data_IF_858035063357
#
_entry.id   IF_858035063357
#
_cell.length_a   1.000
_cell.length_b   1.000
_cell.length_c   1.000
_cell.angle_alpha   90.00
_cell.angle_beta   90.00
_cell.angle_gamma   90.00
#
_symmetry.space_group_name_H-M   'P 1'
#
loop_
_entity.id
_entity.type
_entity.pdbx_description
1 polymer ?
#
# COMPACT_ATOMS: atom_id res chain seq x y z
N UNK A 1 14.19 -2.58 -4.23
CA UNK A 1 14.44 -3.05 -3.69
C UNK A 1 15.01 -2.87 -2.34
N UNK A 2 14.62 -3.67 -1.53
CA UNK A 2 14.93 -3.63 -0.05
C UNK A 2 16.27 -3.49 0.31
N UNK A 3 17.10 -3.71 -0.34
CA UNK A 3 18.63 -2.85 -0.16
C UNK A 3 18.80 -1.86 -0.70
N UNK A 4 17.66 -0.38 -1.26
CA UNK A 4 17.88 0.95 -1.45
C UNK A 4 18.05 1.52 0.23
N UNK A 5 18.93 2.80 -0.16
CA UNK A 5 19.70 3.06 0.91
C UNK A 5 18.46 3.78 1.64
N UNK A 6 18.09 4.00 2.90
CA UNK A 6 16.87 4.01 3.88
C UNK A 6 17.09 5.85 3.85
N UNK A 7 16.01 6.31 3.85
CA UNK A 7 15.88 8.23 3.73
C UNK A 7 14.52 8.49 4.48
N UNK A 8 14.62 8.11 5.51
CA UNK A 8 12.90 8.19 6.12
C UNK A 8 12.81 10.13 6.33
N UNK A 9 11.42 10.29 5.14
CA UNK A 9 11.00 11.96 5.13
C UNK A 9 10.10 11.96 5.92
N UNK A 10 9.74 11.27 7.04
CA UNK A 10 8.76 11.64 8.31
C UNK A 10 8.94 10.88 9.67
N UNK A 11 8.39 11.54 10.43
CA UNK A 11 8.52 10.26 12.32
C UNK A 11 7.85 9.11 11.92
N UNK A 12 6.74 9.09 10.98
CA UNK A 12 6.16 7.25 10.52
C UNK A 12 7.35 6.20 10.43
N UNK A 13 7.99 7.23 8.93
CA UNK A 13 8.92 6.14 8.45
C UNK A 13 10.27 6.04 8.99
N UNK A 14 10.96 7.45 9.89
CA UNK A 14 11.78 6.99 11.29
C UNK A 14 11.09 5.63 11.80
N UNK A 15 10.33 5.80 12.15
CA UNK A 15 9.89 4.89 13.51
C UNK A 15 10.22 3.59 12.66
N UNK A 16 9.18 3.09 11.44
CA UNK A 16 9.65 1.61 10.96
C UNK A 16 10.72 1.56 10.49
N UNK A 17 11.70 2.35 10.07
CA UNK A 17 13.24 1.75 9.78
C UNK A 17 13.58 1.54 11.12
N UNK A 18 13.77 1.95 12.47
CA UNK A 18 14.13 1.74 13.21
C UNK A 18 13.51 0.30 14.55
N UNK A 19 12.34 0.11 14.25
CA UNK A 19 11.89 -1.41 14.27
C UNK A 19 12.35 -2.55 13.93
N UNK A 20 12.60 -2.32 12.29
CA UNK A 20 13.72 -2.64 10.90
C UNK A 20 15.13 -3.68 11.80
N UNK A 21 15.82 -2.42 12.40
CA UNK A 21 17.27 -2.53 12.90
C UNK A 21 16.69 -3.15 14.55
N UNK A 22 16.16 -2.69 14.86
CA UNK A 22 15.76 -3.64 16.37
C UNK A 22 15.65 -5.20 16.22
N UNK A 23 14.75 -5.23 15.05
CA UNK A 23 14.09 -6.61 15.08
C UNK A 23 15.74 -8.06 14.32
N UNK A 24 16.66 -6.96 13.69
CA UNK A 24 17.47 -7.40 13.23
C UNK A 24 18.58 -7.69 14.85
N UNK A 25 18.49 -6.85 15.36
CA UNK A 25 19.24 -7.11 16.46
C UNK A 25 18.95 -8.28 17.60
N UNK A 26 17.41 -8.57 17.46
CA UNK A 26 16.98 -9.31 18.28
C UNK A 26 17.36 -10.28 17.91
N UNK A 27 17.32 -10.55 16.55
CA UNK A 27 17.69 -12.31 16.34
C UNK A 27 19.03 -12.30 15.49
N UNK A 28 19.92 -11.34 16.05
CA UNK A 28 21.64 -11.47 16.31
C UNK A 28 21.77 -11.93 17.70
N UNK A 29 21.12 -10.98 18.99
CA UNK A 29 21.30 -11.32 20.54
C UNK A 29 20.48 -12.53 21.14
N UNK A 30 19.45 -13.14 20.97
CA UNK A 30 17.98 -13.87 21.49
C UNK A 30 18.04 -14.83 20.40
N UNK A 31 18.74 -15.21 19.66
CA UNK A 31 17.75 -15.93 18.61
C UNK A 31 16.80 -16.39 17.88
N UNK A 32 15.83 -15.04 18.14
CA UNK A 32 14.91 -14.62 17.72
C UNK A 32 14.59 -14.44 16.25
N UNK A 33 13.48 -15.34 15.81
CA UNK A 33 13.37 -15.27 14.49
C UNK A 33 11.87 -13.97 14.17
N UNK A 34 12.23 -13.74 13.22
CA UNK A 34 11.21 -12.36 12.51
C UNK A 34 11.06 -12.27 11.22
N UNK A 35 10.37 -11.41 10.98
CA UNK A 35 10.17 -11.06 9.54
C UNK A 35 9.72 -9.48 9.68
N UNK A 36 10.41 -9.00 9.11
CA UNK A 36 9.86 -7.53 8.33
C UNK A 36 9.17 -7.23 7.08
N UNK A 37 7.46 -7.64 6.74
CA UNK A 37 7.00 -7.22 5.61
C UNK A 37 6.60 -5.71 5.63
N UNK A 38 7.48 -5.21 4.40
CA UNK A 38 6.91 -3.77 4.23
C UNK A 38 5.70 -3.24 3.08
N UNK A 39 4.38 -3.41 3.61
CA UNK A 39 3.15 -3.00 2.87
C UNK A 39 3.39 -1.98 2.37
N UNK A 40 3.22 -1.72 0.76
CA UNK A 40 3.05 -0.71 0.23
C UNK A 40 1.01 -0.61 0.36
N UNK A 41 1.01 1.08 -0.57
CA UNK A 41 -0.16 1.27 -0.12
C UNK A 41 -1.73 0.33 -0.41
N UNK A 42 -1.73 -0.19 0.90
CA UNK A 42 -3.03 -1.45 0.90
C UNK A 42 -4.12 -0.72 0.73
N UNK A 43 -5.02 -1.77 0.11
CA UNK A 43 -6.03 -0.94 -0.33
C UNK A 43 -7.36 -2.22 -0.21
N UNK A 44 -8.60 -1.62 0.23
CA UNK A 44 -9.55 -2.91 -0.09
C UNK A 44 -10.92 -3.27 0.67
N UNK A 45 -11.51 -3.98 1.05
CA UNK A 45 -12.68 -3.91 1.93
C UNK A 45 -12.22 -3.96 3.63
N UNK A 46 -13.51 -3.05 4.32
CA UNK A 46 -12.92 -2.72 5.89
C UNK A 46 -11.89 -1.69 6.34
N UNK A 47 -11.99 -0.88 5.01
CA UNK A 47 -10.95 0.34 4.65
C UNK A 47 -11.73 1.45 4.85
N UNK A 48 -11.65 2.22 6.09
CA UNK A 48 -12.72 3.27 6.47
C UNK A 48 -12.02 4.61 5.50
N UNK A 49 -13.43 5.32 5.04
CA UNK A 49 -13.04 6.54 4.12
C UNK A 49 -12.99 7.76 4.11
N UNK A 50 -13.43 7.72 5.79
CA UNK A 50 -13.51 9.12 6.14
C UNK A 50 -12.76 9.95 7.69
N UNK A 51 -11.35 8.73 7.55
CA UNK A 51 -10.69 9.31 8.32
C UNK A 51 -9.38 9.75 7.29
N UNK A 52 -8.86 10.95 8.63
CA UNK A 52 -7.45 11.68 8.01
C UNK A 52 -6.61 10.98 7.40
N UNK A 53 -6.16 9.54 7.46
CA UNK A 53 -5.22 8.98 7.41
C UNK A 53 -5.75 7.54 6.13
N UNK A 54 -7.03 7.85 5.61
CA UNK A 54 -7.38 7.09 4.71
C UNK A 54 -6.61 7.46 3.58
N UNK A 55 -6.87 6.25 2.62
CA UNK A 55 -5.87 6.41 1.10
C UNK A 55 -6.99 6.72 0.37
N UNK A 56 -6.38 7.73 -0.53
CA UNK A 56 -7.30 8.03 -1.61
C UNK A 56 -8.40 7.28 -2.19
N UNK A 57 -8.17 6.38 -2.85
CA UNK A 57 -9.61 4.91 -2.97
C UNK A 57 -10.16 4.25 -1.69
N UNK A 58 -10.18 4.87 -0.96
CA UNK A 58 -11.21 4.34 0.33
C UNK A 58 -12.31 5.75 0.41
N UNK A 59 -11.29 7.00 0.71
CA UNK A 59 -12.09 8.25 0.58
C UNK A 59 -12.66 8.71 -0.79
N UNK A 60 -12.36 8.19 -1.80
CA UNK A 60 -13.06 8.53 -2.49
C UNK A 60 -14.28 7.30 -3.12
N UNK A 61 -14.34 6.51 -2.54
CA UNK A 61 -15.20 5.22 -2.29
C UNK A 61 -16.10 6.23 -1.54
N UNK A 62 -15.72 6.26 -0.10
CA UNK A 62 -16.92 7.48 0.58
C UNK A 62 -17.51 7.96 0.16
N UNK A 63 -16.61 9.01 -0.30
CA UNK A 63 -17.18 10.16 -1.30
C UNK A 63 -17.92 10.13 -2.44
N UNK A 64 -18.36 8.94 -3.11
CA UNK A 64 -18.82 8.23 -4.30
C UNK A 64 -20.45 7.86 -3.09
N UNK A 65 -20.00 7.35 -2.68
CA UNK A 65 -21.46 6.58 -1.59
C UNK A 65 -22.31 7.77 -1.01
N UNK A 66 -21.46 8.85 -0.35
CA UNK A 66 -22.20 9.97 0.49
C UNK A 66 -22.95 10.71 -0.47
N UNK A 67 -22.38 10.96 -2.19
CA UNK A 67 -22.69 12.23 -2.96
C UNK A 67 -21.87 13.83 -2.52
N UNK A 68 -20.46 13.33 -1.87
CA UNK A 68 -19.81 14.54 -1.52
C UNK A 68 -18.88 14.30 -2.49
N UNK A 69 -18.04 15.59 -2.40
CA UNK A 69 -17.07 15.69 -3.73
C UNK A 69 -15.73 15.23 -3.32
N UNK A 70 -15.08 14.30 -4.45
CA UNK A 70 -13.69 14.39 -4.34
C UNK A 70 -12.56 14.92 -3.67
N UNK A 71 -11.84 14.43 -3.06
CA UNK A 71 -10.36 15.37 -2.53
C UNK A 71 -9.40 14.82 -3.58
N UNK A 72 -9.07 15.52 -3.88
CA UNK A 72 -7.59 15.50 -4.99
C UNK A 72 -6.50 15.78 -4.30
N UNK A 73 -5.43 15.53 -3.87
CA UNK A 73 -4.01 16.45 -3.82
C UNK A 73 -3.35 16.55 -4.38
N UNK A 74 -2.34 17.92 -4.83
CA UNK A 74 -1.79 18.25 -5.66
C UNK A 74 -2.25 17.69 -7.12
N UNK A 75 -1.46 17.56 -8.07
CA UNK A 75 -2.05 17.55 -9.52
C UNK A 75 -2.72 16.26 -9.91
N UNK A 76 -2.08 15.40 -8.98
CA UNK A 76 -2.46 13.79 -9.26
C UNK A 76 -1.87 12.49 -10.22
N UNK A 77 -0.82 13.15 -10.48
CA UNK A 77 0.37 12.70 -11.08
C UNK A 77 1.23 11.42 -10.34
N UNK A 78 0.93 11.98 -8.86
CA UNK A 78 1.52 11.61 -7.85
C UNK A 78 1.13 9.67 -8.17
N UNK A 79 2.00 8.85 -8.34
CA UNK A 79 1.78 7.55 -8.43
C UNK A 79 2.49 6.78 -7.34
N UNK A 80 1.15 5.40 -6.86
CA UNK A 80 1.87 4.68 -6.06
C UNK A 80 1.65 3.20 -6.05
N UNK A 81 2.17 2.26 -5.97
CA UNK A 81 2.39 0.65 -5.78
C UNK A 81 1.20 0.34 -4.79
N UNK A 82 -0.12 -0.16 -5.90
CA UNK A 82 -1.23 -0.46 -4.66
C UNK A 82 -1.29 -1.69 -4.76
N UNK A 83 -1.55 -2.13 -3.38
CA UNK A 83 -1.57 -3.75 -2.89
C UNK A 83 -3.31 -3.73 -2.13
N UNK A 84 -4.01 -4.99 -3.19
CA UNK A 84 -5.06 -5.46 -2.70
C UNK A 84 -4.65 -5.74 -1.26
N UNK A 85 -6.00 -6.09 -0.50
CA UNK A 85 -5.52 -6.57 1.09
C UNK A 85 -5.42 -7.68 0.57
N UNK A 86 -5.74 -9.00 -0.09
CA UNK A 86 -5.42 -10.68 0.09
C UNK A 86 -3.96 -10.65 -0.13
N UNK A 87 -3.32 -9.33 -1.07
CA UNK A 87 -2.25 -9.72 -1.36
C UNK A 87 -1.22 -9.81 -0.23
N UNK A 88 -1.87 -8.96 0.66
CA UNK A 88 -1.34 -9.12 2.17
C UNK A 88 -1.13 -9.76 3.00
N UNK A 89 -2.86 -10.63 2.93
CA UNK A 89 -3.10 -11.33 3.36
C UNK A 89 -2.06 -13.06 3.10
N UNK A 90 -2.07 -13.03 2.05
CA UNK A 90 -1.65 -14.22 1.39
C UNK A 90 0.42 -14.19 1.64
N UNK A 91 0.52 -13.21 1.64
CA UNK A 91 2.19 -13.39 2.23
C UNK A 91 2.24 -13.30 3.73
N UNK A 92 1.37 -12.56 4.06
CA UNK A 92 1.20 -13.01 5.84
C UNK A 92 1.54 -14.33 6.13
N UNK A 93 0.95 -15.18 5.69
CA UNK A 93 0.39 -16.65 5.81
C UNK A 93 1.68 -17.26 5.29
N UNK A 94 1.90 -16.90 4.04
CA UNK A 94 3.25 -17.75 3.66
C UNK A 94 4.70 -17.17 4.55
N UNK A 95 4.80 -15.87 4.58
CA UNK A 95 6.05 -15.85 5.72
C UNK A 95 5.61 -16.53 7.13
N UNK A 96 4.37 -16.28 7.63
CA UNK A 96 4.40 -17.58 8.94
C UNK A 96 4.34 -19.20 8.76
N UNK A 97 4.38 -19.53 7.87
CA UNK A 97 4.77 -20.94 7.14
C UNK A 97 5.99 -21.23 7.13
N UNK A 98 6.81 -20.17 6.70
CA UNK A 98 8.43 -20.68 5.81
C UNK A 98 9.59 -20.99 7.16
N UNK A 99 9.59 -22.47 6.51
CA UNK A 99 10.42 -23.38 7.23
C UNK A 99 12.25 -22.46 7.47
N UNK A 100 12.10 -21.52 6.68
CA UNK A 100 13.66 -21.03 7.05
C UNK A 100 14.17 -20.27 8.24
N UNK A 101 14.89 -19.61 8.36
CA UNK A 101 15.45 -18.26 9.40
C UNK A 101 15.55 -16.72 8.69
N UNK A 102 14.41 -15.86 9.56
CA UNK A 102 14.99 -14.66 8.13
C UNK A 102 15.27 -13.65 9.10
N UNK A 103 15.75 -13.53 10.76
CA UNK A 103 15.88 -12.79 11.54
C UNK A 103 16.40 -11.26 11.37
N UNK A 104 15.05 -11.07 11.53
CA UNK A 104 14.33 -9.46 10.99
C UNK A 104 14.74 -9.12 9.49
N UNK A 105 15.56 -9.71 8.28
CA UNK A 105 15.08 -9.53 7.06
C UNK A 105 13.65 -8.66 6.78
N UNK A 106 13.68 -7.99 5.63
CA UNK A 106 12.57 -7.04 5.33
C UNK A 106 12.67 -7.59 3.85
N UNK A 107 10.66 -7.43 3.47
CA UNK A 107 10.19 -7.79 2.08
C UNK A 107 9.61 -7.02 1.80
N UNK A 108 9.60 -6.19 0.75
CA UNK A 108 8.37 -5.20 0.05
C UNK A 108 7.17 -6.32 -0.32
N UNK A 109 5.91 -5.89 -0.13
CA UNK A 109 4.45 -6.41 -0.15
C UNK A 109 3.93 -5.46 -0.80
N UNK A 110 3.72 -5.79 -2.63
CA UNK A 110 3.33 -5.07 -3.14
C UNK A 110 3.15 -5.65 -4.42
N UNK A 111 2.80 -5.57 -5.55
CA UNK A 111 2.27 -5.38 -6.88
C UNK A 111 3.29 -5.61 -7.80
N UNK A 112 4.28 -4.78 -7.67
CA UNK A 112 5.43 -4.03 -8.41
C UNK A 112 5.02 -3.54 -10.01
N UNK A 113 3.86 -2.60 -9.79
CA UNK A 113 3.64 -1.58 -10.82
C UNK A 113 3.31 -0.09 -9.73
N UNK A 114 2.79 0.79 -10.32
CA UNK A 114 2.46 1.87 -9.92
C UNK A 114 1.03 2.27 -10.94
N UNK A 115 0.20 3.00 -9.73
CA UNK A 115 -0.87 3.43 -10.53
C UNK A 115 -1.08 5.45 -10.09
N UNK A 116 -0.88 5.97 -11.06
CA UNK A 116 -1.70 7.52 -10.63
C UNK A 116 -2.48 7.63 -9.94
N UNK A 117 -3.06 9.44 -8.77
CA UNK A 117 -4.34 9.21 -8.61
C UNK A 117 -5.39 9.86 -9.89
N UNK A 118 -4.65 10.42 -11.10
CA UNK A 118 -5.13 10.56 -11.83
C UNK A 118 -5.62 9.69 -12.75
N UNK A 119 -4.98 8.27 -12.67
CA UNK A 119 -5.12 7.48 -13.64
C UNK A 119 -7.04 6.90 -12.79
N UNK A 120 -6.53 6.48 -11.29
CA UNK A 120 -7.91 6.12 -10.50
C UNK A 120 -8.67 6.95 -10.66
N UNK A 121 -9.06 8.35 -10.55
CA UNK A 121 -9.82 9.31 -11.04
C UNK A 121 -10.59 9.16 -12.12
N UNK A 122 -9.65 8.98 -13.41
CA UNK A 122 -10.56 8.60 -14.57
C UNK A 122 -10.96 7.53 -14.56
N UNK A 123 -10.72 6.01 -13.80
CA UNK A 123 -11.43 4.84 -13.61
C UNK A 123 -12.89 5.10 -13.06
N UNK A 124 -12.99 5.92 -12.01
CA UNK A 124 -13.83 6.41 -10.80
C UNK A 124 -14.97 7.09 -11.86
N UNK A 125 -14.29 8.40 -12.77
CA UNK A 125 -15.43 9.02 -13.58
C UNK A 125 -15.91 7.94 -14.96
N UNK A 126 -14.97 7.00 -15.45
CA UNK A 126 -15.97 5.89 -16.16
C UNK A 126 -16.50 5.43 -15.49
N UNK A 127 -17.12 5.04 -14.32
CA UNK A 127 -18.11 4.00 -13.74
C UNK A 127 -19.10 4.88 -12.76
N UNK A 128 -18.94 5.52 -12.68
CA UNK A 128 -20.08 6.77 -11.50
C UNK A 128 -20.40 8.15 -12.35
N UNK A 129 -19.74 8.63 -13.45
CA UNK A 129 -20.09 9.67 -14.26
C UNK A 129 -18.94 11.32 -14.17
N UNK A 130 -20.05 12.09 -14.35
CA UNK A 130 -18.92 13.20 -13.53
C UNK A 130 -18.95 13.44 -12.23
N UNK A 131 -18.29 13.34 -11.45
CA UNK A 131 -17.86 13.46 -10.09
C UNK A 131 -17.19 14.73 -9.93
N UNK A 132 -17.62 15.72 -8.91
CA UNK A 132 -17.00 16.53 -8.19
C UNK A 132 -15.58 16.99 -7.71
N UNK A 133 -14.77 17.02 -7.84
CA UNK A 133 -13.76 17.09 -7.67
C UNK A 133 -13.37 18.12 -6.86
N UNK A 134 -12.74 18.15 -5.60
CA UNK A 134 -12.47 19.16 -4.85
C UNK A 134 -10.70 19.44 -4.67
N UNK A 135 -9.78 20.06 -5.46
CA UNK A 135 -8.58 20.34 -5.73
C UNK A 135 -8.06 21.07 -4.32
N UNK A 136 -6.66 19.94 -3.67
CA UNK A 136 -6.56 20.25 -2.61
C UNK A 136 -4.75 20.36 -2.94
N UNK A 137 -4.48 21.45 -2.12
CA UNK A 137 -2.72 21.18 -2.28
C UNK A 137 -2.10 20.29 -2.35
N UNK A 138 -0.60 19.94 -2.86
CA UNK A 138 0.36 18.86 -2.47
C UNK A 138 0.55 18.73 -0.75
N UNK A 139 0.22 17.43 -0.34
CA UNK A 139 0.87 17.47 1.11
C UNK A 139 2.22 17.33 1.11
N UNK A 140 2.75 17.66 2.21
CA UNK A 140 3.85 17.91 2.84
C UNK A 140 4.36 16.73 3.42
N UNK A 141 5.61 16.84 2.67
CA UNK A 141 6.34 15.28 3.10
C UNK A 141 5.57 13.84 2.06
N UNK A 142 5.01 14.12 1.33
CA UNK A 142 4.75 13.06 0.34
C UNK A 142 5.47 12.82 -0.86
N UNK A 143 5.69 11.77 -1.44
CA UNK A 143 6.37 11.26 -2.41
C UNK A 143 6.08 11.48 -3.74
N UNK A 144 6.57 11.64 -4.95
CA UNK A 144 5.74 11.78 -6.26
C UNK A 144 5.59 10.47 -7.09
N UNK A 145 6.32 9.49 -6.68
CA UNK A 145 6.09 7.89 -6.88
C UNK A 145 6.83 7.27 -5.93
N UNK A 146 6.11 5.97 -5.72
CA UNK A 146 6.47 4.68 -5.44
C UNK A 146 6.21 3.86 -5.91
N UNK A 147 7.33 2.73 -6.18
CA UNK A 147 6.82 1.82 -6.70
C UNK A 147 7.80 0.35 -5.89
N UNK A 148 7.36 -0.64 -5.99
CA UNK A 148 8.12 -1.77 -5.44
C UNK A 148 8.92 -2.70 -6.20
N UNK A 149 10.26 -3.17 -5.72
CA UNK A 149 11.01 -4.64 -6.04
C UNK A 149 10.35 -5.48 -5.12
N UNK A 150 10.09 -6.46 -5.89
CA UNK A 150 9.01 -7.45 -5.05
C UNK A 150 9.88 -9.18 -5.39
N UNK A 151 10.80 -9.01 -6.12
CA UNK A 151 11.75 -9.73 -6.30
C UNK A 151 12.22 -11.12 -5.38
N UNK A 152 12.49 -10.43 -3.84
CA UNK A 152 13.04 -11.14 -3.16
C UNK A 152 12.10 -11.46 -2.26
N UNK A 153 10.41 -11.10 -2.53
CA UNK A 153 9.47 -11.77 -2.02
C UNK A 153 8.85 -12.97 -2.80
N UNK A 154 9.05 -12.95 -3.34
CA UNK A 154 9.00 -13.71 -4.98
C UNK A 154 9.74 -15.05 -4.66
N UNK A 155 11.63 -15.10 -4.60
CA UNK A 155 11.76 -15.75 -4.65
C UNK A 155 12.10 -16.70 -3.15
N UNK A 156 11.62 -15.80 -2.25
CA UNK A 156 11.83 -16.47 -0.81
C UNK A 156 10.56 -16.77 -0.28
N UNK A 157 9.01 -16.54 -1.09
CA UNK A 157 8.43 -16.53 -0.34
C UNK A 157 7.15 -17.48 -1.00
N UNK A 158 7.90 -17.60 -2.99
CA UNK A 158 6.28 -17.69 -3.53
C UNK A 158 5.58 -16.62 -4.19
N UNK A 159 5.87 -15.63 -3.23
CA UNK A 159 4.80 -14.40 -3.08
C UNK A 159 4.84 -14.21 -4.77
N UNK A 160 3.43 -13.83 -5.26
CA UNK A 160 2.65 -13.34 -6.65
C UNK A 160 1.23 -12.89 -6.29
N UNK A 161 1.20 -11.48 -6.63
CA UNK A 161 0.16 -10.54 -6.69
C UNK A 161 -1.01 -11.68 -6.52
N UNK A 162 -2.09 -11.58 -6.23
CA UNK A 162 -3.27 -12.87 -6.39
C UNK A 162 -4.00 -11.87 -6.93
N UNK A 163 -4.27 -10.72 -6.60
CA UNK A 163 -5.16 -9.76 -6.75
C UNK A 163 -4.49 -8.43 -7.82
N UNK A 164 -4.39 -8.63 -9.02
CA UNK A 164 -3.80 -7.25 -9.39
C UNK A 164 -4.66 -5.56 -9.20
N UNK A 165 -4.30 -5.10 -9.18
CA UNK A 165 -4.93 -3.39 -8.84
C UNK A 165 -6.21 -3.26 -9.58
N UNK A 166 -6.32 -2.99 -10.68
CA UNK A 166 -7.84 -2.92 -11.16
C UNK A 166 -8.68 -4.13 -11.25
N UNK A 167 -8.83 -4.94 -10.91
CA UNK A 167 -9.29 -5.79 -10.19
C UNK A 167 -9.82 -6.64 -8.68
N UNK A 168 -8.79 -5.19 -8.16
CA UNK A 168 -8.98 -5.27 -6.42
C UNK A 168 -9.94 -3.66 -6.53
N UNK A 169 -10.06 -3.01 -7.30
CA UNK A 169 -10.79 -1.56 -7.37
C UNK A 169 -12.53 -1.99 -8.03
N UNK A 170 -12.37 -3.09 -8.47
CA UNK A 170 -13.74 -3.02 -8.76
C UNK A 170 -14.57 -4.20 -7.64
N UNK A 171 -13.59 -4.98 -7.44
CA UNK A 171 -14.24 -5.69 -5.26
C UNK A 171 -14.55 -4.93 -4.24
N UNK A 172 -13.54 -3.62 -4.38
CA UNK A 172 -13.55 -2.37 -3.80
C UNK A 172 -14.73 -1.86 -3.83
N UNK A 173 -15.05 -1.49 -5.17
CA UNK A 173 -16.64 -0.90 -5.63
C UNK A 173 -17.45 -1.83 -5.11
N UNK A 174 -17.46 -2.90 -5.51
CA UNK A 174 -18.78 -4.53 -5.08
C UNK A 174 -18.86 -4.82 -3.12
N UNK A 175 -17.94 -3.87 -3.05
CA UNK A 175 -18.06 -4.02 -0.85
C UNK A 175 -18.36 -2.94 -0.30
N UNK A 176 -18.40 -1.89 -1.36
CA UNK A 176 -18.39 -0.40 -0.44
C UNK A 176 -20.17 -0.50 -1.80
N UNK A 177 -20.60 -1.24 -2.22
CA UNK A 177 -22.20 -1.16 -2.76
C UNK A 177 -22.27 0.13 -3.41
N UNK A 178 -21.39 0.71 -4.08
CA UNK A 178 -21.60 1.77 -5.14
C UNK A 178 -21.00 1.22 -6.73
#
# INVERSE_FOLDING_TARGET
PTSYPRDPKSPYAWQKSTIEDLLRMFGKLYDFDSVCLRYFNVFGPNQYGDSPYSTAISAWCHAVKHGTPLRKDGSGEQSRDMCYVDNVVDVNIRAANYEGTLRGEAFNVACGDRTSNNQILAKFEEKFGDLDVNQAPFRAGDVMHTQADISETERVFGYKPLVRFWDGLEKTFEWWDI
#
